data_IF_073903120094
#
_entry.id   IF_073903120094
#
_cell.length_a   1.000
_cell.length_b   1.000
_cell.length_c   1.000
_cell.angle_alpha   90.00
_cell.angle_beta   90.00
_cell.angle_gamma   90.00
#
_symmetry.space_group_name_H-M   'P 1'
#
loop_
_entity.id
_entity.type
_entity.pdbx_description
1 polymer ?
#
# COMPACT_ATOMS: atom_id res chain seq x y z
N UNK A 1 -0.16 -7.00 -18.79
CA UNK A 1 0.86 -6.32 -19.25
C UNK A 1 1.01 -5.35 -18.20
N UNK A 2 1.09 -5.67 -16.89
CA UNK A 2 1.41 -5.08 -15.43
C UNK A 2 1.95 -3.90 -15.12
N UNK A 3 2.81 -3.23 -16.39
CA UNK A 3 3.46 -2.31 -16.42
C UNK A 3 2.54 -0.92 -17.05
N UNK A 4 1.63 -1.59 -17.47
CA UNK A 4 0.32 -0.57 -17.34
C UNK A 4 -0.71 -0.21 -16.72
N UNK A 5 -0.36 -1.18 -15.39
CA UNK A 5 -1.33 -1.44 -14.31
C UNK A 5 -1.02 0.26 -13.00
N UNK A 6 -2.20 0.92 -13.03
CA UNK A 6 -1.95 1.94 -11.94
C UNK A 6 -2.05 1.39 -10.57
N UNK A 7 -0.85 0.90 -9.57
CA UNK A 7 -1.34 0.47 -8.36
C UNK A 7 -0.85 1.49 -7.34
N UNK A 8 -1.60 2.68 -7.98
CA UNK A 8 -1.17 4.23 -7.11
C UNK A 8 -2.71 5.00 -6.97
N UNK A 9 -3.79 4.45 -8.25
CA UNK A 9 -4.76 4.54 -8.04
C UNK A 9 -5.57 4.03 -6.95
N UNK A 10 -6.95 4.81 -6.61
CA UNK A 10 -7.76 4.24 -5.52
C UNK A 10 -8.60 3.04 -5.88
N UNK A 11 -8.62 2.61 -7.25
CA UNK A 11 -9.43 1.34 -7.63
C UNK A 11 -8.36 0.15 -7.62
N UNK A 12 -7.45 0.45 -7.29
CA UNK A 12 -6.15 -0.94 -7.43
C UNK A 12 -6.31 -1.66 -5.82
N UNK A 13 -7.16 -1.02 -5.10
CA UNK A 13 -7.05 -1.23 -3.61
C UNK A 13 -8.31 -1.95 -3.48
N UNK A 14 -8.71 -2.86 -2.67
CA UNK A 14 -9.97 -3.62 -2.17
C UNK A 14 -10.11 -3.15 -0.79
N UNK A 15 -11.01 -1.41 -0.78
CA UNK A 15 -10.91 -0.86 0.63
C UNK A 15 -12.06 -1.67 0.70
N UNK A 16 -13.24 -2.25 0.46
CA UNK A 16 -14.25 -3.11 1.13
C UNK A 16 -13.68 -4.24 2.41
N UNK A 17 -12.94 -4.91 1.51
CA UNK A 17 -11.88 -5.97 2.35
C UNK A 17 -11.17 -5.91 3.21
N UNK A 18 -10.53 -4.10 3.15
CA UNK A 18 -9.79 -3.28 4.23
C UNK A 18 -10.83 -3.37 5.54
N UNK A 19 -11.66 -2.36 5.03
CA UNK A 19 -12.97 -2.06 6.07
C UNK A 19 -13.50 -3.13 7.19
N UNK A 20 -13.35 -4.47 6.36
CA UNK A 20 -14.41 -5.52 7.01
C UNK A 20 -13.16 -6.03 7.97
N UNK A 21 -11.50 -5.81 7.21
CA UNK A 21 -10.64 -6.64 7.91
C UNK A 21 -10.61 -5.81 9.71
N UNK A 22 -10.34 -3.88 9.08
CA UNK A 22 -10.63 -3.13 10.70
C UNK A 22 -11.37 -3.52 11.62
N UNK A 23 -12.88 -3.70 11.20
CA UNK A 23 -13.82 -4.22 11.82
C UNK A 23 -13.96 -5.53 12.84
N UNK A 24 -13.44 -6.54 12.07
CA UNK A 24 -13.39 -7.39 12.60
C UNK A 24 -12.12 -7.12 13.87
N UNK A 25 -10.83 -6.67 13.55
CA UNK A 25 -9.73 -6.87 14.68
C UNK A 25 -10.52 -5.98 15.10
N UNK A 26 -11.24 -4.78 15.08
CA UNK A 26 -11.59 -4.04 16.36
C UNK A 26 -13.04 -4.67 17.89
N UNK A 27 -13.44 -6.14 16.85
CA UNK A 27 -14.57 -6.80 17.71
C UNK A 27 -13.74 -7.68 18.32
N UNK A 28 -12.11 -7.94 18.18
CA UNK A 28 -11.63 -8.65 18.80
C UNK A 28 -11.76 -10.10 18.24
N UNK A 29 -12.05 -9.98 16.96
CA UNK A 29 -11.77 -11.28 15.98
C UNK A 29 -10.46 -10.99 14.95
N UNK A 30 -9.71 -12.33 15.10
CA UNK A 30 -8.70 -12.27 14.17
C UNK A 30 -8.92 -12.58 12.77
N UNK A 31 -8.58 -11.47 11.61
CA UNK A 31 -8.27 -11.72 10.29
C UNK A 31 -7.18 -12.46 9.32
N UNK A 32 -7.21 -13.14 8.08
CA UNK A 32 -6.12 -13.73 7.60
C UNK A 32 -6.30 -12.55 6.22
N UNK A 33 -5.18 -11.97 6.57
CA UNK A 33 -4.66 -10.77 5.30
C UNK A 33 -4.02 -11.53 4.11
N UNK A 34 -4.12 -11.17 2.71
CA UNK A 34 -3.34 -11.62 1.69
C UNK A 34 -1.76 -10.88 1.52
N UNK A 35 -0.83 -11.53 1.56
CA UNK A 35 0.25 -11.26 0.99
C UNK A 35 0.81 -11.07 -0.29
N UNK A 36 0.49 -9.57 -0.68
CA UNK A 36 1.16 -9.50 -2.34
C UNK A 36 2.41 -9.49 -2.21
N UNK A 37 3.16 -10.01 -3.71
CA UNK A 37 3.98 -10.48 -3.70
C UNK A 37 4.11 -9.15 -5.14
N UNK A 38 5.48 -8.62 -4.83
CA UNK A 38 5.50 -7.39 -6.10
C UNK A 38 6.55 -7.76 -6.79
N UNK A 39 7.05 -9.22 -6.91
CA UNK A 39 7.85 -9.98 -8.09
C UNK A 39 6.88 -11.16 -8.73
N UNK A 40 5.78 -11.46 -8.39
CA UNK A 40 5.14 -12.24 -9.44
C UNK A 40 3.69 -11.27 -9.42
N UNK A 41 3.55 -10.07 -8.74
CA UNK A 41 2.29 -9.51 -8.64
C UNK A 41 1.05 -10.59 -8.45
N UNK A 42 1.14 -11.17 -7.50
CA UNK A 42 0.30 -12.30 -7.13
C UNK A 42 0.17 -12.55 -5.64
N UNK A 43 -1.05 -12.73 -5.08
CA UNK A 43 -1.81 -12.74 -4.12
C UNK A 43 -1.62 -14.12 -3.57
N UNK A 44 -0.97 -14.59 -2.61
CA UNK A 44 -0.88 -16.28 -2.91
C UNK A 44 -0.64 -16.65 -1.77
N UNK A 45 -0.32 -16.18 -0.30
CA UNK A 45 -0.04 -16.39 0.90
C UNK A 45 -0.55 -15.63 1.67
N UNK A 46 -1.71 -16.16 2.98
CA UNK A 46 -2.21 -15.58 3.88
C UNK A 46 -1.61 -15.83 5.49
N UNK A 47 -1.38 -14.64 5.66
CA UNK A 47 -0.79 -13.74 6.72
C UNK A 47 -1.77 -13.84 8.26
N UNK A 48 -1.91 -14.90 9.12
CA UNK A 48 -3.05 -14.49 10.63
C UNK A 48 -2.53 -13.06 11.27
N UNK A 49 -3.61 -12.08 11.60
CA UNK A 49 -3.42 -11.06 12.54
C UNK A 49 -4.40 -11.28 13.20
N UNK A 50 -3.85 -10.69 14.29
CA UNK A 50 -4.71 -11.69 15.41
C UNK A 50 -4.80 -10.06 16.37
N UNK A 51 -6.27 -9.91 17.18
CA UNK A 51 -6.48 -9.04 17.73
C UNK A 51 -5.54 -8.24 18.81
N UNK A 52 -5.21 -7.24 18.83
CA UNK A 52 -4.57 -6.21 19.70
C UNK A 52 -5.27 -4.79 20.20
N UNK A 53 -4.36 -4.62 20.99
CA UNK A 53 -4.91 -3.29 21.93
C UNK A 53 -4.88 -1.83 21.12
N UNK A 54 -3.18 -1.84 20.06
CA UNK A 54 -2.70 -0.92 19.22
C UNK A 54 -2.66 -1.78 17.42
N UNK A 55 -3.72 -1.18 16.78
CA UNK A 55 -3.54 -1.48 15.20
C UNK A 55 -2.34 -0.38 14.51
N UNK A 56 -1.11 -0.43 14.08
CA UNK A 56 -1.02 0.37 13.17
C UNK A 56 -1.05 -0.20 11.68
N UNK A 57 -1.89 0.68 11.01
CA UNK A 57 -2.32 0.82 9.52
C UNK A 57 -1.66 1.72 8.68
N UNK A 58 -0.69 1.13 8.10
CA UNK A 58 0.16 2.04 6.82
C UNK A 58 -0.27 1.91 5.28
N UNK A 59 -0.19 2.46 4.82
CA UNK A 59 -0.07 2.60 3.05
C UNK A 59 -0.10 4.07 2.61
N UNK A 60 -0.07 3.98 1.34
CA UNK A 60 0.42 5.30 0.66
C UNK A 60 -1.74 5.98 0.28
N UNK A 61 -2.16 5.59 0.12
CA UNK A 61 -3.87 5.96 -0.01
C UNK A 61 -4.75 5.77 0.86
N UNK A 62 -4.17 5.41 2.61
CA UNK A 62 -5.10 5.39 3.79
C UNK A 62 -6.13 6.25 3.81
N UNK A 63 -6.04 7.41 3.22
CA UNK A 63 -6.80 8.78 3.70
C UNK A 63 -7.43 9.31 2.79
N UNK A 64 -7.68 8.67 2.11
CA UNK A 64 -8.16 8.81 0.77
C UNK A 64 -10.01 8.17 1.10
N UNK A 65 -10.03 7.35 1.25
CA UNK A 65 -11.48 6.81 1.86
C UNK A 65 -11.48 7.67 2.94
N UNK A 66 -12.99 8.23 3.27
CA UNK A 66 -13.24 8.70 4.57
C UNK A 66 -14.12 7.60 5.36
N UNK A 67 -14.69 6.56 4.73
CA UNK A 67 -15.15 5.26 5.46
C UNK A 67 -13.53 4.98 6.66
N UNK A 68 -12.49 4.43 5.77
CA UNK A 68 -11.40 4.31 6.60
C UNK A 68 -10.66 5.45 7.66
N UNK A 69 -10.84 6.40 7.11
CA UNK A 69 -10.63 7.85 8.14
C UNK A 69 -11.17 7.82 10.07
N UNK A 70 -12.59 7.19 9.20
CA UNK A 70 -13.67 7.21 10.62
C UNK A 70 -12.93 6.13 11.36
N UNK A 71 -12.58 5.42 11.47
CA UNK A 71 -12.17 4.13 12.05
C UNK A 71 -10.87 4.37 12.68
N UNK A 72 -10.36 5.29 12.27
CA UNK A 72 -8.86 5.59 12.46
C UNK A 72 -8.85 6.82 13.98
N UNK A 73 -8.27 6.09 15.10
CA UNK A 73 -8.32 6.95 16.37
C UNK A 73 -7.35 7.93 16.38
N UNK A 74 -6.10 7.52 15.33
CA UNK A 74 -4.49 8.63 15.15
C UNK A 74 -4.67 8.70 13.99
N UNK A 75 -4.24 9.93 13.21
CA UNK A 75 -3.90 9.91 11.70
C UNK A 75 -2.55 10.60 11.50
N UNK A 76 -1.43 9.76 11.04
CA UNK A 76 0.09 10.02 10.63
C UNK A 76 0.52 10.50 9.31
N UNK A 77 0.83 11.80 8.83
CA UNK A 77 0.80 11.57 7.78
C UNK A 77 2.64 11.89 7.30
N UNK A 78 3.76 11.02 6.42
CA UNK A 78 4.69 11.44 6.43
C UNK A 78 5.08 12.08 5.44
N UNK A 79 5.60 13.27 5.19
CA UNK A 79 5.82 14.02 4.08
C UNK A 79 7.20 14.68 4.09
N UNK A 80 7.93 14.20 2.75
CA UNK A 80 8.91 13.77 2.71
C UNK A 80 9.51 14.34 0.80
N UNK A 81 10.27 15.08 0.79
CA UNK A 81 10.60 16.06 -0.70
C UNK A 81 10.28 14.63 -1.84
N UNK A 82 9.50 15.24 -2.89
CA UNK A 82 9.52 14.55 -3.94
C UNK A 82 10.83 13.83 -4.59
N UNK A 83 12.16 14.31 -4.72
CA UNK A 83 13.52 14.01 -5.17
C UNK A 83 13.95 12.64 -4.06
N UNK A 84 14.09 13.09 -2.85
CA UNK A 84 14.54 12.31 -1.56
C UNK A 84 13.44 11.17 -1.59
N UNK A 85 12.06 10.78 -2.06
CA UNK A 85 10.95 10.00 -2.05
C UNK A 85 11.74 8.90 -3.46
N UNK A 86 12.17 9.59 -4.61
CA UNK A 86 12.02 8.95 -5.85
C UNK A 86 13.63 8.38 -5.66
N UNK A 87 14.53 8.71 -4.83
CA UNK A 87 15.92 8.69 -4.74
C UNK A 87 15.53 7.08 -4.18
N UNK A 88 14.98 6.86 -3.00
CA UNK A 88 14.61 5.86 -1.84
C UNK A 88 14.14 4.75 -3.02
N UNK A 89 13.12 5.33 -3.16
CA UNK A 89 12.32 4.35 -4.82
C UNK A 89 13.10 3.75 -5.56
N UNK A 90 14.15 4.13 -6.24
CA UNK A 90 14.81 3.83 -7.29
C UNK A 90 15.55 2.48 -6.61
N UNK A 91 16.49 3.27 -5.26
CA UNK A 91 17.43 2.19 -4.88
C UNK A 91 16.71 1.13 -4.13
N UNK A 92 15.65 1.35 -3.88
CA UNK A 92 15.02 0.02 -3.19
C UNK A 92 14.39 -1.32 -4.34
N UNK A 93 13.99 -0.46 -5.45
CA UNK A 93 13.41 -1.13 -6.69
C UNK A 93 14.17 -1.70 -7.15
N UNK A 94 15.65 -1.15 -8.18
CA UNK A 94 16.50 -1.69 -8.28
C UNK A 94 17.01 -2.83 -7.37
N UNK A 95 17.73 -2.74 -5.90
CA UNK A 95 18.16 -3.95 -4.99
C UNK A 95 17.62 -4.92 -4.62
N UNK A 96 16.35 -4.52 -4.36
CA UNK A 96 15.35 -5.32 -3.47
C UNK A 96 14.81 -5.92 -4.94
N UNK A 97 13.98 -5.06 -6.11
CA UNK A 97 13.03 -5.76 -6.81
C UNK A 97 13.71 -6.29 -7.91
N UNK A 98 14.77 -5.78 -7.90
CA UNK A 98 15.92 -6.21 -9.31
C UNK A 98 15.34 -5.54 -10.64
N UNK A 99 14.67 -4.21 -10.46
CA UNK A 99 14.18 -3.90 -12.00
C UNK A 99 15.11 -2.70 -12.46
N UNK A 100 14.85 -2.63 -13.89
CA UNK A 100 15.64 -1.33 -14.57
C UNK A 100 14.86 0.31 -14.17
N UNK A 101 16.50 0.77 -14.20
CA UNK A 101 16.04 2.57 -13.56
C UNK A 101 15.14 2.95 -14.77
N UNK A 102 15.10 2.47 -15.70
CA UNK A 102 14.53 3.15 -16.98
C UNK A 102 13.17 2.72 -16.55
N UNK A 103 12.48 1.72 -16.62
CA UNK A 103 11.48 1.01 -16.05
C UNK A 103 10.57 1.63 -14.93
N UNK A 104 11.70 1.93 -13.76
CA UNK A 104 11.22 2.48 -12.64
C UNK A 104 11.00 4.29 -12.85
N UNK A 105 11.60 5.02 -13.41
CA UNK A 105 11.35 6.11 -13.75
C UNK A 105 10.33 6.41 -14.70
N UNK A 106 10.04 5.86 -15.64
CA UNK A 106 8.77 5.51 -17.00
C UNK A 106 7.95 5.43 -16.03
N UNK A 107 7.85 4.56 -14.90
CA UNK A 107 6.89 4.61 -14.06
C UNK A 107 5.91 5.31 -13.46
N UNK A 108 6.98 6.40 -12.38
CA UNK A 108 7.27 7.14 -11.84
C UNK A 108 6.48 7.99 -12.35
N UNK A 109 7.09 9.15 -13.46
CA UNK A 109 6.34 9.48 -14.29
C UNK A 109 4.98 9.85 -15.12
N UNK A 110 4.88 8.01 -15.45
CA UNK A 110 3.59 8.28 -16.01
C UNK A 110 2.59 7.84 -15.06
N UNK A 111 2.77 7.44 -13.62
CA UNK A 111 1.43 7.10 -12.90
C UNK A 111 2.12 7.78 -11.77
N UNK A 112 3.14 7.42 -10.85
CA UNK A 112 3.71 7.90 -9.53
C UNK A 112 3.36 9.49 -9.10
N UNK A 113 3.90 10.15 -9.85
CA UNK A 113 3.86 11.40 -9.64
C UNK A 113 2.69 12.29 -10.23
N UNK A 114 1.88 11.74 -11.01
CA UNK A 114 0.39 12.88 -11.26
C UNK A 114 -0.64 12.00 -9.94
N UNK A 115 -0.47 10.94 -9.27
CA UNK A 115 -1.20 10.78 -8.14
C UNK A 115 -1.00 11.47 -7.22
N UNK A 116 0.31 12.24 -6.71
CA UNK A 116 0.70 12.74 -5.74
C UNK A 116 0.29 14.58 -6.01
#
# INVERSE_FOLDING_TARGET
RVHEYNFDHPDAFDTENLLSCMEKLRQGQAVDIPKYDFKTYKTSVFRRVNPADVIILEGILLFHDPRVRRLMNMKIFVCTDADVRLARRIRRDTVENGRDIGTVLDQYSKFVKPAF
#
